data_IF_888404264819
#
_entry.id   IF_888404264819
#
_cell.length_a   1.000
_cell.length_b   1.000
_cell.length_c   1.000
_cell.angle_alpha   90.00
_cell.angle_beta   90.00
_cell.angle_gamma   90.00
#
_symmetry.space_group_name_H-M   'P 1'
#
loop_
_entity.id
_entity.type
_entity.pdbx_description
1 polymer ?
#
# COMPACT_ATOMS: atom_id res chain seq x y z
N UNK A 1 13.12 -11.39 16.61
CA UNK A 1 13.35 -10.62 15.90
C UNK A 1 14.65 -10.56 14.55
N UNK A 2 15.75 -11.61 14.39
CA UNK A 2 16.55 -11.86 12.98
C UNK A 2 15.33 -12.25 12.07
N UNK A 3 14.54 -12.48 12.06
CA UNK A 3 13.73 -13.41 10.82
C UNK A 3 13.40 -11.83 10.04
N UNK A 4 12.71 -10.85 10.64
CA UNK A 4 12.21 -9.28 10.05
C UNK A 4 13.13 -9.19 9.43
N UNK A 5 14.38 -9.21 10.12
CA UNK A 5 15.61 -8.13 9.59
C UNK A 5 16.18 -8.30 7.89
N UNK A 6 15.58 -9.36 7.82
CA UNK A 6 16.35 -10.12 6.24
C UNK A 6 14.70 -9.96 5.59
N UNK A 7 13.55 -9.63 5.88
CA UNK A 7 12.49 -9.79 5.29
C UNK A 7 12.26 -8.39 4.35
N UNK A 8 11.74 -8.77 3.21
CA UNK A 8 11.55 -7.62 1.91
C UNK A 8 9.89 -7.71 1.65
N UNK A 9 9.92 -5.98 1.81
CA UNK A 9 8.59 -5.97 1.27
C UNK A 9 8.64 -5.49 -0.35
N UNK A 10 7.37 -5.99 -1.12
CA UNK A 10 7.44 -5.95 -2.98
C UNK A 10 6.27 -5.27 -3.07
N UNK A 11 6.55 -4.49 -4.08
CA UNK A 11 5.15 -3.94 -5.12
C UNK A 11 5.36 -4.20 -6.27
N UNK A 12 4.51 -4.13 -7.24
CA UNK A 12 4.35 -3.85 -8.85
C UNK A 12 5.63 -2.88 -9.51
N UNK A 13 6.50 -3.14 -10.01
CA UNK A 13 7.17 -2.63 -10.44
C UNK A 13 6.80 -1.08 -11.33
N UNK A 14 5.56 -1.25 -12.01
CA UNK A 14 5.18 -0.44 -12.74
C UNK A 14 4.67 0.90 -11.43
N UNK A 15 4.22 0.39 -10.13
CA UNK A 15 3.57 1.27 -9.01
C UNK A 15 4.96 1.58 -8.62
N UNK A 16 5.98 1.42 -8.54
CA UNK A 16 7.13 1.92 -7.48
C UNK A 16 7.41 3.17 -7.76
N UNK A 17 7.19 3.90 -8.60
CA UNK A 17 8.20 5.52 -8.61
C UNK A 17 6.63 5.85 -7.63
N UNK A 18 5.30 5.99 -8.26
CA UNK A 18 4.12 6.10 -7.32
C UNK A 18 4.37 6.06 -5.13
N UNK A 19 4.73 4.52 -4.63
CA UNK A 19 5.32 4.81 -3.29
C UNK A 19 6.70 5.57 -2.98
N UNK A 20 7.57 5.18 -3.81
CA UNK A 20 8.67 6.04 -3.63
C UNK A 20 8.79 7.30 -3.41
N UNK A 21 7.92 8.05 -4.64
CA UNK A 21 6.97 9.74 -4.35
C UNK A 21 6.49 10.02 -3.11
N UNK A 22 5.46 9.38 -2.57
CA UNK A 22 4.16 9.43 -1.65
C UNK A 22 5.02 9.07 -0.38
N UNK A 23 6.07 8.38 -0.05
CA UNK A 23 6.81 8.02 1.19
C UNK A 23 7.83 8.91 1.38
N UNK A 24 8.25 10.05 0.67
CA UNK A 24 8.85 11.16 0.78
C UNK A 24 8.40 12.78 0.83
N UNK A 25 6.77 12.67 0.59
CA UNK A 25 6.21 13.94 0.33
C UNK A 25 5.19 13.86 1.64
N UNK A 26 3.69 13.19 1.37
CA UNK A 26 2.86 12.87 2.43
C UNK A 26 3.15 12.41 3.67
N UNK A 27 3.93 10.92 3.28
CA UNK A 27 3.89 9.82 3.81
C UNK A 27 5.44 10.12 4.68
N UNK A 28 5.64 9.60 5.51
CA UNK A 28 7.13 9.74 6.41
C UNK A 28 7.98 8.62 6.10
N UNK A 29 7.21 7.18 5.45
CA UNK A 29 8.37 6.19 5.39
C UNK A 29 7.15 5.34 3.89
N UNK A 30 7.97 4.57 3.04
CA UNK A 30 7.06 3.95 1.77
C UNK A 30 6.41 3.18 2.52
N UNK A 31 6.73 2.51 3.51
CA UNK A 31 5.57 1.50 4.03
C UNK A 31 3.75 1.94 4.79
N UNK A 32 4.05 3.71 4.95
CA UNK A 32 2.72 4.14 5.68
C UNK A 32 2.15 4.08 4.10
N UNK A 33 2.65 4.28 3.13
CA UNK A 33 1.69 4.33 2.19
C UNK A 33 1.50 3.01 1.54
N UNK A 34 2.12 2.16 1.51
CA UNK A 34 2.25 0.63 1.70
C UNK A 34 0.99 0.08 2.20
N UNK A 35 0.96 0.72 3.43
CA UNK A 35 -0.08 -0.18 4.45
C UNK A 35 -1.53 0.55 4.09
N UNK A 36 -1.54 1.84 3.90
CA UNK A 36 -2.46 2.61 3.44
C UNK A 36 -3.30 2.25 2.17
N UNK A 37 -2.48 1.69 1.26
CA UNK A 37 -3.10 1.08 -0.09
C UNK A 37 -3.58 -0.26 -0.13
N UNK A 38 -2.55 -0.86 0.73
CA UNK A 38 -3.27 -2.18 1.38
C UNK A 38 -4.63 -2.53 2.24
N UNK A 39 -4.74 -1.96 2.59
CA UNK A 39 -6.20 -1.58 3.53
C UNK A 39 -7.44 -0.54 2.68
N UNK A 40 -7.29 -0.19 1.71
CA UNK A 40 -7.79 0.20 0.39
C UNK A 40 -8.56 -1.41 -0.01
N UNK A 41 -7.43 -2.05 -0.59
CA UNK A 41 -7.45 -3.37 -1.33
C UNK A 41 -8.12 -4.15 -0.32
N UNK A 42 -7.98 -4.37 1.01
CA UNK A 42 -8.69 -5.12 2.26
C UNK A 42 -10.00 -4.46 2.50
N UNK A 43 -10.30 -3.02 2.33
CA UNK A 43 -11.86 -2.88 2.22
C UNK A 43 -12.69 -3.06 1.17
N UNK A 44 -12.20 -3.23 -0.29
CA UNK A 44 -12.93 -3.68 -1.45
C UNK A 44 -12.65 -5.25 -1.29
N UNK A 45 -12.12 -5.97 -0.16
CA UNK A 45 -12.16 -7.12 -0.44
C UNK A 45 -11.19 -7.94 -1.95
N UNK A 46 -10.53 -7.02 -2.39
CA UNK A 46 -9.86 -7.61 -3.43
C UNK A 46 -8.45 -7.63 -3.28
N UNK A 47 -8.07 -8.79 -3.51
CA UNK A 47 -6.38 -9.32 -3.66
C UNK A 47 -5.64 -9.64 -4.80
N UNK A 48 -4.96 -9.24 -5.24
CA UNK A 48 -4.47 -9.43 -6.59
C UNK A 48 -3.02 -9.86 -6.59
N UNK A 49 -2.34 -11.12 -7.44
CA UNK A 49 -0.82 -11.09 -7.58
C UNK A 49 0.05 -10.19 -8.03
N UNK A 50 0.98 -9.66 -7.43
CA UNK A 50 2.29 -8.67 -8.00
C UNK A 50 2.50 -9.51 -9.20
N UNK A 51 2.44 -8.60 -10.27
CA UNK A 51 2.55 -9.72 -11.51
C UNK A 51 4.52 -9.49 -12.01
N UNK A 52 5.04 -8.22 -11.31
CA UNK A 52 6.05 -8.21 -11.03
C UNK A 52 6.86 -6.96 -10.22
N UNK A 53 7.57 -8.05 -9.76
CA UNK A 53 8.04 -7.87 -8.28
C UNK A 53 9.14 -6.72 -7.76
N UNK A 54 8.94 -5.34 -7.46
CA UNK A 54 10.46 -4.64 -6.65
C UNK A 54 10.82 -4.40 -5.52
N UNK A 55 11.48 -4.52 -4.86
CA UNK A 55 11.68 -4.32 -3.51
C UNK A 55 11.38 -3.04 -3.46
N UNK A 56 10.36 -2.59 -2.28
CA UNK A 56 9.81 -1.41 -1.83
C UNK A 56 11.10 -1.17 -0.56
N UNK A 57 10.80 -1.75 0.63
CA UNK A 57 11.22 -1.33 1.61
C UNK A 57 11.70 -3.41 2.44
N UNK A 58 12.82 -3.26 3.71
CA UNK A 58 12.69 -4.29 4.33
C UNK A 58 11.61 -4.03 5.17
N UNK A 59 10.86 -4.90 5.77
CA UNK A 59 10.03 -5.35 6.60
C UNK A 59 10.02 -4.54 8.11
N UNK A 60 11.38 -4.63 8.58
CA UNK A 60 12.07 -4.04 9.91
C UNK A 60 12.13 -2.39 9.91
N UNK A 61 11.25 -1.86 8.52
CA UNK A 61 10.84 -0.67 8.72
C UNK A 61 9.89 -0.23 9.05
N UNK A 62 8.99 -1.45 9.19
CA UNK A 62 7.27 -1.13 9.72
C UNK A 62 7.78 -0.56 11.27
N UNK A 63 6.42 0.41 11.40
CA UNK A 63 6.30 0.68 12.96
C UNK A 63 5.27 -0.74 13.56
N UNK A 64 5.24 -0.83 14.88
CA UNK A 64 4.36 -2.30 15.94
C UNK A 64 3.20 -1.52 15.37
N UNK A 65 2.14 -0.25 14.70
CA UNK A 65 1.28 -0.12 14.64
C UNK A 65 1.21 -0.53 13.17
N UNK A 66 2.34 -0.70 12.21
CA UNK A 66 1.66 -1.20 11.16
C UNK A 66 1.74 -2.63 11.16
N UNK A 67 2.42 -3.47 11.94
CA UNK A 67 2.47 -4.66 12.27
C UNK A 67 1.29 -5.12 13.07
N UNK A 68 0.79 -4.50 13.66
CA UNK A 68 -1.06 -4.51 14.73
C UNK A 68 -1.98 -4.83 13.67
N UNK A 69 -1.57 -4.10 12.35
CA UNK A 69 -2.78 -3.78 11.64
C UNK A 69 -2.76 -5.26 10.55
N UNK A 70 -1.38 -5.26 9.71
CA UNK A 70 -1.12 -6.74 9.32
C UNK A 70 -1.41 -8.19 9.90
N UNK A 71 -1.31 -7.74 10.98
CA UNK A 71 -1.44 -9.10 12.16
C UNK A 71 -2.71 -9.34 12.27
N UNK A 72 -3.79 -8.53 12.07
CA UNK A 72 -5.05 -8.23 12.48
C UNK A 72 -5.52 -8.57 11.19
N UNK A 73 -5.46 -8.06 9.80
CA UNK A 73 -5.89 -8.55 8.27
C UNK A 73 -5.68 -9.97 8.70
N UNK A 74 -4.56 -10.18 8.73
CA UNK A 74 -3.84 -11.90 8.46
C UNK A 74 -4.42 -12.51 9.94
N UNK A 75 -5.05 -12.60 10.93
CA UNK A 75 -6.05 -13.06 11.23
C UNK A 75 -7.66 -12.94 11.01
N UNK A 76 -8.04 -12.21 10.81
CA UNK A 76 -9.63 -11.85 10.52
C UNK A 76 -9.68 -12.66 9.15
N UNK A 77 -8.75 -12.99 8.07
CA UNK A 77 -8.97 -13.58 7.06
C UNK A 77 -8.77 -15.44 6.61
N UNK A 78 -7.51 -15.51 8.03
CA UNK A 78 -7.35 -16.98 7.89
C UNK A 78 -7.49 -17.67 9.40
N UNK A 79 -8.11 -16.63 10.00
CA UNK A 79 -8.48 -17.64 11.62
C UNK A 79 -7.53 -17.89 12.40
N UNK A 80 -6.33 -17.77 11.94
CA UNK A 80 -5.30 -18.00 12.91
C UNK A 80 -3.68 -17.28 12.87
N UNK A 81 -2.84 -16.46 13.36
CA UNK A 81 -1.97 -16.12 12.96
C UNK A 81 -0.65 -16.97 11.84
N UNK A 82 -0.18 -16.20 10.83
CA UNK A 82 0.66 -17.23 10.11
C UNK A 82 2.63 -16.74 10.44
N UNK A 83 2.79 -16.62 9.31
CA UNK A 83 4.58 -16.25 9.67
C UNK A 83 4.69 -14.50 9.06
N UNK A 84 5.66 -14.28 9.28
CA UNK A 84 5.54 -12.76 8.68
C UNK A 84 6.20 -12.72 7.69
N UNK A 85 6.15 -13.72 6.90
CA UNK A 85 6.37 -13.77 5.05
C UNK A 85 5.15 -14.12 4.38
N UNK A 86 4.21 -14.62 5.09
CA UNK A 86 2.91 -14.83 4.68
C UNK A 86 2.12 -13.72 5.14
N UNK A 87 2.05 -13.23 6.18
CA UNK A 87 1.65 -11.63 6.32
C UNK A 87 2.04 -10.76 5.39
N UNK A 88 3.15 -10.35 4.83
CA UNK A 88 3.79 -9.56 4.24
C UNK A 88 3.42 -9.90 2.65
N UNK A 89 3.35 -11.04 2.26
CA UNK A 89 2.43 -11.45 1.17
C UNK A 89 1.14 -11.43 0.72
N UNK A 90 0.49 -11.33 1.87
CA UNK A 90 -1.20 -11.17 1.80
C UNK A 90 -1.13 -9.40 1.43
N UNK A 91 -0.49 -8.64 2.62
CA UNK A 91 -0.41 -7.40 2.37
C UNK A 91 -0.17 -6.97 1.16
N UNK A 92 1.26 -7.38 0.53
CA UNK A 92 1.41 -6.76 -0.90
C UNK A 92 0.25 -7.27 -1.77
N UNK A 93 -0.43 -8.28 -1.76
CA UNK A 93 -1.52 -8.76 -2.88
C UNK A 93 -2.67 -7.73 -2.32
N UNK A 94 -2.81 -6.89 -0.87
CA UNK A 94 -4.10 -6.55 -1.09
C UNK A 94 -3.57 -4.46 -1.67
N UNK A 95 -1.79 -4.51 -1.54
CA UNK A 95 -1.17 -3.18 -1.65
C UNK A 95 -1.44 -2.80 -3.43
N UNK A 96 -0.98 -4.24 -4.12
CA UNK A 96 -1.11 -3.92 -5.20
C UNK A 96 -2.74 -3.76 -5.89
N UNK A 97 -3.97 -4.78 -5.66
CA UNK A 97 -5.45 -4.26 -5.57
C UNK A 97 -5.86 -3.27 -5.33
N UNK A 98 -5.30 -2.69 -4.05
CA UNK A 98 -5.76 -1.12 -3.33
C UNK A 98 -4.61 0.14 -4.06
N UNK A 99 -3.69 0.18 -4.84
CA UNK A 99 -3.43 1.10 -5.76
C UNK A 99 -3.89 0.89 -7.12
N UNK A 100 -4.24 -0.41 -7.72
CA UNK A 100 -4.49 -0.21 -8.96
C UNK A 100 -6.21 0.40 -8.77
N UNK A 101 -6.76 0.15 -7.58
CA UNK A 101 -7.99 0.74 -7.64
C UNK A 101 -7.99 2.52 -7.53
N UNK A 102 -6.95 3.00 -6.95
CA UNK A 102 -7.10 3.83 -7.04
C UNK A 102 -6.56 4.37 -7.81
N UNK A 103 -5.58 4.17 -8.95
CA UNK A 103 -5.10 4.15 -10.42
C UNK A 103 -6.40 4.76 -11.30
N UNK A 104 -7.23 3.73 -10.89
CA UNK A 104 -8.33 3.31 -12.15
C UNK A 104 -9.64 4.37 -11.57
N UNK A 105 -9.63 4.49 -10.43
CA UNK A 105 -10.78 5.63 -10.04
C UNK A 105 -10.93 6.47 -9.36
N UNK A 106 -9.78 6.69 -8.69
CA UNK A 106 -9.32 8.19 -8.05
C UNK A 106 -8.46 8.81 -8.38
N UNK A 107 -6.77 8.37 -9.00
CA UNK A 107 -6.13 9.17 -9.53
C UNK A 107 -5.87 8.84 -10.57
N UNK A 108 -6.53 8.84 -11.77
CA UNK A 108 -6.49 8.46 -13.15
C UNK A 108 -5.85 9.68 -13.64
N UNK A 109 -6.60 11.16 -13.28
CA UNK A 109 -6.08 12.69 -14.07
C UNK A 109 -4.66 12.84 -13.07
N UNK A 110 -4.39 12.22 -12.42
CA UNK A 110 -3.25 12.59 -11.23
C UNK A 110 -1.83 12.42 -11.53
N UNK A 111 -2.12 11.04 -12.35
CA UNK A 111 -0.96 9.95 -13.22
C UNK A 111 -0.92 9.79 -14.60
N UNK A 112 0.47 9.66 -15.03
CA UNK A 112 0.89 9.58 -16.01
C UNK A 112 1.57 7.86 -16.01
N UNK A 113 1.82 7.19 -17.42
CA UNK A 113 2.24 5.68 -17.56
C UNK A 113 3.64 6.43 -18.74
N UNK A 114 4.80 6.07 -18.23
CA UNK A 114 5.47 6.65 -18.70
C UNK A 114 6.82 5.42 -18.53
N UNK A 115 6.78 4.77 -19.87
CA UNK A 115 8.09 3.72 -20.16
C UNK A 115 7.46 2.42 -18.91
N UNK A 116 6.40 2.66 -18.90
CA UNK A 116 5.15 1.24 -17.91
C UNK A 116 5.88 1.13 -16.85
N UNK A 117 5.72 2.48 -16.25
CA UNK A 117 5.85 3.06 -14.74
C UNK A 117 4.77 4.31 -14.71
N UNK A 118 4.24 4.40 -13.14
CA UNK A 118 2.94 5.18 -13.28
C UNK A 118 3.69 6.42 -12.65
N UNK A 119 3.67 7.84 -13.16
CA UNK A 119 4.20 8.51 -12.41
C UNK A 119 3.73 9.52 -12.20
N UNK A 120 3.32 10.70 -10.97
CA UNK A 120 2.21 11.64 -10.81
C UNK A 120 2.60 12.73 -11.85
N UNK A 121 1.55 13.58 -12.19
CA UNK A 121 1.65 14.74 -12.95
C UNK A 121 1.53 15.63 -12.62
N UNK A 122 1.47 15.98 -11.48
CA UNK A 122 0.65 17.12 -10.60
C UNK A 122 1.36 17.51 -9.71
N UNK A 123 1.45 18.80 -8.83
CA UNK A 123 2.09 19.24 -7.39
C UNK A 123 1.90 18.39 -6.49
N UNK A 124 2.72 18.06 -5.53
CA UNK A 124 2.48 17.14 -4.49
C UNK A 124 0.77 18.20 -3.78
N UNK A 125 1.05 19.17 -3.33
CA UNK A 125 -0.35 19.62 -2.75
C UNK A 125 -1.80 19.02 -3.28
N UNK A 126 -1.65 19.23 -4.78
CA UNK A 126 -2.85 18.62 -5.01
C UNK A 126 -3.11 17.34 -5.12
N UNK A 127 -2.04 16.47 -5.12
CA UNK A 127 -2.35 15.26 -4.55
C UNK A 127 -2.73 14.48 -3.46
N UNK A 128 -1.83 15.77 -2.47
CA UNK A 128 -1.94 15.25 -0.61
C UNK A 128 -3.50 16.09 -0.54
N UNK A 129 -4.01 16.57 -1.46
CA UNK A 129 -5.72 17.42 -1.43
C UNK A 129 -6.19 16.29 -1.77
N UNK A 130 -5.98 15.92 -3.03
CA UNK A 130 -7.13 14.32 -3.00
C UNK A 130 -6.81 13.35 -2.28
N UNK A 131 -6.01 12.81 -1.74
CA UNK A 131 -5.88 11.95 -1.28
C UNK A 131 -6.65 12.42 0.52
N UNK A 132 -6.63 13.37 1.05
CA UNK A 132 -6.90 13.58 1.68
C UNK A 132 -8.35 13.71 1.90
N UNK A 133 -9.24 14.44 0.61
CA UNK A 133 -10.59 14.12 0.30
C UNK A 133 -11.13 12.45 0.03
N UNK A 134 -10.01 12.14 -0.61
CA UNK A 134 -10.38 10.58 -1.08
C UNK A 134 -10.51 9.84 0.50
N UNK A 135 -10.07 9.68 1.56
CA UNK A 135 -10.19 9.48 3.12
C UNK A 135 -11.55 10.23 3.61
N UNK A 136 -11.34 11.09 3.65
CA UNK A 136 -12.49 11.81 4.60
C UNK A 136 -13.94 11.34 3.66
N UNK A 137 -14.30 10.80 2.35
CA UNK A 137 -15.21 10.93 1.34
C UNK A 137 -15.31 9.22 2.06
N UNK A 138 -14.04 8.46 2.32
CA UNK A 138 -14.34 7.19 2.64
C UNK A 138 -14.57 6.52 4.59
N UNK A 139 -14.37 7.51 5.05
CA UNK A 139 -14.37 7.87 6.09
C UNK A 139 -15.98 7.53 6.80
N UNK A 140 -17.02 8.03 6.16
CA UNK A 140 -18.19 8.16 6.47
C UNK A 140 -18.82 6.43 6.70
N UNK A 141 -18.22 5.55 6.14
CA UNK A 141 -18.02 4.48 5.98
C UNK A 141 -17.65 3.07 6.79
N UNK A 142 -16.85 3.66 7.92
CA UNK A 142 -15.73 3.49 8.89
C UNK A 142 -16.14 2.77 10.36
N UNK A 143 -17.25 1.91 10.65
CA UNK A 143 -17.38 1.83 12.24
C UNK A 143 -16.28 1.43 12.70
N UNK A 144 -15.75 2.60 13.83
CA UNK A 144 -14.49 2.09 14.77
C UNK A 144 -14.90 0.78 15.79
#
# INVERSE_FOLDING_TARGET
MSDIGQLRIYVDEQHFPLYHHMGKTLFQQNSQFFTFCAMIGKKENQKSLVPQKHELCRAVTLSEHEWTMIKSVYYKENGQLGSYKEMTQLMEQYAHAGLTQLLENDLQDLVSLTDGQYHFTKEDHDIQLYLMEYTLRVKDEVPF
#
